data_IF_099527073529
#
_entry.id   IF_099527073529
#
_cell.length_a   1.000
_cell.length_b   1.000
_cell.length_c   1.000
_cell.angle_alpha   90.00
_cell.angle_beta   90.00
_cell.angle_gamma   90.00
#
_symmetry.space_group_name_H-M   'P 1'
#
loop_
_entity.id
_entity.type
_entity.pdbx_description
1 polymer ?
#
# COMPACT_ATOMS: atom_id res chain seq x y z
N UNK A 1 38.00 -35.70 -62.96
CA UNK A 1 38.70 -35.35 -61.68
C UNK A 1 37.87 -35.36 -60.40
N UNK A 2 37.56 -35.90 -59.30
CA UNK A 2 36.77 -36.67 -59.02
C UNK A 2 36.37 -35.36 -57.62
N UNK A 3 35.84 -34.70 -57.39
CA UNK A 3 35.26 -33.97 -56.01
C UNK A 3 34.68 -34.30 -55.06
N UNK A 4 35.40 -35.33 -53.57
CA UNK A 4 34.60 -35.79 -52.74
C UNK A 4 34.30 -34.54 -51.78
N UNK A 5 33.19 -34.47 -51.65
CA UNK A 5 32.74 -33.68 -50.51
C UNK A 5 32.51 -34.14 -49.19
N UNK A 6 33.09 -34.06 -48.11
CA UNK A 6 32.83 -34.90 -47.25
C UNK A 6 31.79 -34.02 -46.54
N UNK A 7 30.55 -34.15 -46.38
CA UNK A 7 29.52 -33.33 -45.22
C UNK A 7 30.21 -33.70 -43.79
N UNK A 8 30.52 -32.73 -43.03
CA UNK A 8 31.13 -32.80 -41.54
C UNK A 8 29.19 -32.62 -40.76
N UNK A 9 29.02 -32.96 -39.97
CA UNK A 9 27.87 -33.70 -39.38
C UNK A 9 28.08 -32.34 -38.20
N UNK A 10 27.41 -31.10 -38.46
CA UNK A 10 26.77 -30.04 -37.49
C UNK A 10 25.32 -30.34 -36.99
N UNK A 11 26.22 -30.95 -36.22
CA UNK A 11 24.77 -31.92 -35.19
C UNK A 11 25.68 -31.76 -33.87
N UNK A 12 25.68 -30.83 -32.88
CA UNK A 12 25.93 -30.39 -31.55
C UNK A 12 25.82 -29.32 -31.15
N UNK A 13 24.98 -28.46 -31.44
CA UNK A 13 24.61 -26.65 -31.21
C UNK A 13 22.82 -26.96 -31.14
N UNK A 14 22.18 -28.14 -30.57
CA UNK A 14 20.70 -27.19 -29.65
C UNK A 14 20.58 -27.72 -28.31
N UNK A 15 21.68 -28.08 -27.79
CA UNK A 15 21.70 -28.66 -26.34
C UNK A 15 21.72 -27.58 -25.13
N UNK A 16 22.06 -26.47 -25.91
CA UNK A 16 22.74 -25.39 -24.75
C UNK A 16 21.61 -24.28 -24.70
N UNK A 17 20.48 -24.07 -25.08
CA UNK A 17 19.11 -23.66 -24.56
C UNK A 17 18.05 -24.06 -23.75
N UNK A 18 18.41 -24.81 -22.67
CA UNK A 18 17.80 -25.45 -22.46
C UNK A 18 17.85 -24.92 -20.34
N UNK A 19 18.67 -24.40 -20.40
CA UNK A 19 18.84 -24.28 -18.87
C UNK A 19 19.15 -23.12 -17.75
N UNK A 20 17.67 -22.06 -18.89
CA UNK A 20 17.32 -21.20 -18.37
C UNK A 20 16.23 -21.06 -17.90
N UNK A 21 15.31 -22.19 -17.59
CA UNK A 21 13.87 -21.84 -16.72
C UNK A 21 15.06 -21.49 -15.82
N UNK A 22 15.19 -20.40 -15.51
CA UNK A 22 14.90 -19.57 -13.86
C UNK A 22 13.44 -19.77 -13.92
N UNK A 23 13.31 -20.80 -13.00
CA UNK A 23 11.79 -21.11 -12.34
C UNK A 23 11.70 -19.58 -11.52
N UNK A 24 11.84 -18.31 -12.01
CA UNK A 24 11.51 -16.70 -11.22
C UNK A 24 9.90 -17.47 -10.12
N UNK A 25 10.24 -17.99 -9.12
CA UNK A 25 9.91 -17.71 -8.03
C UNK A 25 9.58 -16.34 -7.92
N UNK A 26 8.81 -15.46 -8.37
CA UNK A 26 8.51 -13.89 -7.80
C UNK A 26 8.04 -14.42 -6.77
N UNK A 27 9.27 -13.64 -5.50
CA UNK A 27 9.04 -13.34 -4.15
C UNK A 27 7.61 -12.79 -4.47
N UNK A 28 6.36 -13.62 -3.47
CA UNK A 28 5.37 -13.02 -3.51
C UNK A 28 5.35 -11.91 -2.68
N UNK A 29 5.29 -10.40 -3.44
CA UNK A 29 5.21 -9.35 -2.75
C UNK A 29 4.34 -9.47 -1.33
N UNK A 30 4.94 -8.50 -0.18
CA UNK A 30 4.61 -8.67 0.91
C UNK A 30 4.32 -7.18 1.07
N UNK A 31 3.58 -6.63 1.23
CA UNK A 31 2.88 -5.14 2.14
C UNK A 31 2.92 -6.14 3.72
N UNK A 32 3.19 -4.46 4.16
CA UNK A 32 3.44 -4.15 6.04
C UNK A 32 2.87 -3.06 6.19
N UNK A 33 1.97 -2.78 7.36
CA UNK A 33 2.19 -1.75 8.08
C UNK A 33 2.87 -1.56 9.56
N UNK A 34 3.36 -0.28 9.80
CA UNK A 34 4.22 0.00 10.37
C UNK A 34 3.98 1.01 11.32
N UNK A 35 4.48 1.44 12.46
CA UNK A 35 4.45 2.58 13.20
C UNK A 35 3.28 2.78 14.30
N UNK A 36 2.93 1.78 14.35
CA UNK A 36 1.66 1.59 15.59
C UNK A 36 2.18 1.17 17.04
N UNK A 37 3.33 0.42 16.94
CA UNK A 37 4.57 0.39 18.10
C UNK A 37 5.49 0.37 18.38
N UNK A 38 5.86 0.99 19.12
CA UNK A 38 7.33 2.02 19.27
C UNK A 38 8.64 0.87 19.22
N UNK A 39 7.77 -0.17 20.02
CA UNK A 39 8.83 -1.74 19.89
C UNK A 39 9.08 -2.37 19.02
N UNK A 40 8.37 -2.45 17.72
CA UNK A 40 8.22 -3.52 16.47
C UNK A 40 9.68 -2.92 15.60
N UNK A 41 11.00 -2.15 15.92
CA UNK A 41 11.79 -1.79 15.35
C UNK A 41 11.78 -0.23 14.42
N UNK A 42 12.81 0.03 14.05
CA UNK A 42 12.88 1.48 12.74
C UNK A 42 12.26 0.77 11.97
N UNK A 43 11.66 2.05 11.25
CA UNK A 43 11.47 1.93 9.39
C UNK A 43 12.15 1.41 9.15
N UNK A 44 14.12 1.88 9.22
CA UNK A 44 14.90 0.93 8.20
C UNK A 44 14.69 -0.17 8.68
N UNK A 45 15.38 -1.02 9.74
CA UNK A 45 15.39 -2.45 10.24
C UNK A 45 14.12 -3.33 9.74
N UNK A 46 13.12 -2.72 9.49
CA UNK A 46 11.98 -3.41 8.71
C UNK A 46 12.32 -3.57 7.50
N UNK A 47 12.58 -2.60 6.94
CA UNK A 47 12.96 -2.64 4.73
C UNK A 47 14.42 -3.52 5.06
N UNK A 48 15.21 -3.21 5.37
CA UNK A 48 16.34 -4.25 6.23
C UNK A 48 16.53 -5.73 5.88
N UNK A 49 15.00 -6.39 6.69
CA UNK A 49 14.92 -7.70 6.36
C UNK A 49 14.69 -8.02 4.96
N UNK A 50 14.30 -7.20 4.00
CA UNK A 50 14.51 -7.80 2.80
C UNK A 50 13.56 -8.57 2.26
N UNK A 51 12.33 -8.86 3.34
CA UNK A 51 10.89 -9.37 3.82
C UNK A 51 9.82 -8.49 2.45
N UNK A 52 10.01 -7.15 2.64
CA UNK A 52 8.61 -6.45 2.52
C UNK A 52 8.62 -5.70 0.86
N UNK A 53 7.90 -5.17 0.22
CA UNK A 53 8.11 -4.92 -0.95
C UNK A 53 7.29 -3.26 -0.71
N UNK A 54 6.70 -3.42 0.14
CA UNK A 54 6.01 -2.07 0.12
C UNK A 54 5.66 -1.94 1.75
N UNK A 55 5.89 -0.79 2.66
CA UNK A 55 5.37 -0.17 3.68
C UNK A 55 4.77 0.81 4.08
N UNK A 56 3.17 0.52 4.58
CA UNK A 56 2.17 1.61 5.15
C UNK A 56 2.70 2.49 6.59
N UNK A 57 3.06 3.31 6.25
CA UNK A 57 3.26 4.24 7.60
C UNK A 57 1.95 4.76 8.19
N UNK A 58 1.98 4.16 9.51
CA UNK A 58 0.63 4.70 10.07
C UNK A 58 0.68 5.00 11.32
N UNK A 59 0.14 5.96 11.00
CA UNK A 59 -1.19 6.77 10.55
C UNK A 59 -1.30 8.25 10.64
N UNK A 60 -1.67 8.56 9.48
CA UNK A 60 -1.98 9.97 9.34
C UNK A 60 -3.72 9.68 9.85
N UNK A 61 -4.29 9.70 11.56
CA UNK A 61 -5.54 9.33 12.18
C UNK A 61 -6.53 10.34 12.02
N UNK A 62 -6.10 11.37 11.92
CA UNK A 62 -6.82 13.04 12.25
C UNK A 62 -6.68 13.93 10.71
N UNK A 63 -7.98 14.32 10.10
CA UNK A 63 -7.88 15.32 9.22
C UNK A 63 -8.89 15.58 8.50
N UNK A 64 -9.47 16.19 7.69
CA UNK A 64 -10.61 16.81 7.00
C UNK A 64 -11.75 17.61 8.33
N UNK A 65 -12.86 17.73 7.35
CA UNK A 65 -13.70 18.85 8.13
C UNK A 65 -13.30 19.97 8.60
N UNK A 66 -12.07 20.58 7.87
CA UNK A 66 -11.27 21.94 8.74
C UNK A 66 -10.83 21.44 9.68
N UNK A 67 -10.13 20.02 10.45
CA UNK A 67 -9.06 20.18 11.33
C UNK A 67 -7.70 20.28 10.81
N UNK A 68 -7.03 20.71 11.61
CA UNK A 68 -5.49 20.69 11.28
C UNK A 68 -5.65 18.77 11.52
N UNK A 69 -4.67 18.43 10.21
CA UNK A 69 -4.23 16.85 10.20
C UNK A 69 -3.01 16.30 11.05
N UNK A 70 -3.26 15.35 11.72
CA UNK A 70 -2.36 14.91 13.31
C UNK A 70 -1.80 13.65 12.46
N UNK A 71 -0.45 13.18 12.53
CA UNK A 71 0.27 12.05 12.69
C UNK A 71 0.42 11.05 13.96
N UNK A 72 0.07 9.77 13.92
CA UNK A 72 0.50 9.26 15.61
C UNK A 72 1.71 8.36 14.88
N UNK A 73 2.33 7.84 15.42
CA UNK A 73 3.54 6.44 15.13
C UNK A 73 3.80 6.06 16.51
N UNK A 74 2.66 6.08 17.01
CA UNK A 74 3.10 5.59 18.62
C UNK A 74 3.92 6.25 19.67
N UNK A 75 4.99 5.08 19.70
CA UNK A 75 6.30 5.69 20.14
C UNK A 75 7.66 5.36 19.83
N UNK A 76 7.15 5.94 18.60
CA UNK A 76 8.35 5.96 17.72
C UNK A 76 8.94 7.29 17.83
N UNK A 77 7.95 7.96 17.60
CA UNK A 77 8.82 9.72 17.51
C UNK A 77 6.95 10.94 17.79
N UNK A 78 7.57 11.62 18.47
CA UNK A 78 6.20 13.08 18.27
C UNK A 78 6.33 13.71 17.21
N UNK A 79 5.18 14.41 16.57
CA UNK A 79 5.11 14.91 15.33
C UNK A 79 4.59 15.90 15.87
N UNK A 80 4.25 16.54 16.66
CA UNK A 80 3.99 17.64 17.35
C UNK A 80 5.36 18.88 18.04
N UNK A 81 6.26 17.93 18.06
CA UNK A 81 7.47 18.86 18.46
C UNK A 81 8.63 18.71 17.04
N UNK A 82 7.71 18.41 15.95
CA UNK A 82 9.08 17.81 14.85
C UNK A 82 9.92 16.49 15.17
N UNK A 83 9.61 15.83 16.00
CA UNK A 83 10.44 14.64 16.40
C UNK A 83 10.58 13.91 15.30
N UNK A 84 9.34 13.43 14.41
CA UNK A 84 9.21 12.58 13.83
C UNK A 84 10.46 12.77 12.27
N UNK A 85 10.92 14.20 12.29
CA UNK A 85 12.16 13.88 10.97
C UNK A 85 13.03 13.45 10.83
N UNK A 86 13.16 13.06 11.71
CA UNK A 86 14.22 11.76 12.05
C UNK A 86 13.75 10.53 10.95
N UNK A 87 12.73 10.24 11.00
CA UNK A 87 12.42 8.99 9.79
C UNK A 87 12.66 9.32 8.05
N UNK A 88 13.09 11.02 7.40
CA UNK A 88 13.34 11.18 6.24
C UNK A 88 14.68 9.79 5.71
N UNK A 89 15.55 9.91 6.94
CA UNK A 89 16.63 9.06 6.16
C UNK A 89 15.86 7.59 5.92
N UNK A 90 15.17 7.43 7.31
CA UNK A 90 14.90 5.66 6.96
C UNK A 90 13.66 5.51 5.75
N UNK A 91 12.89 6.27 5.40
CA UNK A 91 12.40 6.56 4.10
C UNK A 91 13.16 6.26 3.17
N UNK A 92 14.20 7.09 2.51
CA UNK A 92 15.36 7.06 1.89
C UNK A 92 15.71 5.76 1.49
N UNK A 93 16.35 5.38 2.45
CA UNK A 93 17.19 3.98 2.50
C UNK A 93 16.06 2.59 1.70
N UNK A 94 14.90 2.81 2.87
CA UNK A 94 14.02 1.95 2.31
C UNK A 94 13.37 1.98 0.20
N UNK A 95 13.52 3.06 -0.33
CA UNK A 95 13.42 3.81 -1.29
C UNK A 95 14.34 3.28 -2.16
N UNK A 96 15.69 3.35 -1.53
CA UNK A 96 17.21 3.06 -2.42
C UNK A 96 17.23 0.94 -2.17
N UNK A 97 16.39 0.72 -1.41
CA UNK A 97 16.60 -0.79 -1.51
C UNK A 97 14.89 -1.06 -2.24
N UNK A 98 14.24 -0.10 -2.86
CA UNK A 98 13.09 -0.97 -4.00
C UNK A 98 12.22 -0.74 -3.12
N UNK A 99 11.71 -0.44 -1.84
CA UNK A 99 10.77 -0.82 -1.27
C UNK A 99 9.76 0.33 -1.78
N UNK A 100 8.54 0.37 -1.45
CA UNK A 100 7.46 1.17 -1.94
C UNK A 100 7.39 2.25 -0.39
N UNK A 101 7.21 3.36 -0.15
CA UNK A 101 6.89 3.56 0.93
C UNK A 101 5.67 4.81 1.32
N UNK A 102 4.97 4.23 1.74
CA UNK A 102 3.88 4.95 1.78
C UNK A 102 3.44 5.43 2.69
N UNK A 103 2.35 6.77 2.81
CA UNK A 103 1.69 6.91 4.18
C UNK A 103 0.24 7.01 3.96
N UNK A 104 -0.24 5.84 5.16
CA UNK A 104 -1.68 5.58 4.96
C UNK A 104 -2.49 5.95 6.51
N UNK A 105 -3.77 6.60 5.53
CA UNK A 105 -4.78 7.74 5.82
C UNK A 105 -5.82 6.98 6.61
N UNK A 106 -6.00 7.11 8.37
CA UNK A 106 -7.21 6.62 8.71
C UNK A 106 -6.89 5.80 9.63
N UNK A 107 -7.19 4.39 9.84
CA UNK A 107 -6.85 3.24 10.67
C UNK A 107 -8.35 2.88 11.24
N UNK A 108 -8.38 1.82 11.79
CA UNK A 108 -9.60 1.28 12.92
C UNK A 108 -9.49 2.61 13.85
N UNK A 109 -8.97 3.65 14.61
CA UNK A 109 -8.93 4.46 15.45
C UNK A 109 -8.36 5.50 14.80
N UNK A 110 -9.35 7.42 14.87
CA UNK A 110 -8.83 8.49 14.93
C UNK A 110 -10.12 9.34 14.72
N UNK A 111 -10.18 10.57 14.17
CA UNK A 111 -11.29 11.81 13.63
C UNK A 111 -10.51 11.98 12.46
N UNK A 112 -10.87 11.26 11.02
CA UNK A 112 -11.13 11.30 10.19
C UNK A 112 -12.41 11.33 9.15
N UNK A 113 -12.56 12.60 8.07
CA UNK A 113 -13.81 12.41 7.60
C UNK A 113 -13.66 13.38 6.58
N UNK A 114 -14.30 13.56 5.38
CA UNK A 114 -14.39 14.46 4.42
C UNK A 114 -15.67 14.91 4.36
N UNK A 115 -15.80 16.17 4.31
CA UNK A 115 -17.10 17.33 4.33
C UNK A 115 -17.76 17.32 3.21
N UNK A 116 -16.72 17.24 2.19
CA UNK A 116 -17.24 17.82 0.81
C UNK A 116 -16.45 17.53 0.13
N UNK A 117 -16.37 17.45 -1.69
CA UNK A 117 -15.56 17.56 -2.31
C UNK A 117 -14.75 18.34 -2.58
N UNK A 118 -14.59 19.77 -2.24
CA UNK A 118 -13.66 20.54 -1.97
C UNK A 118 -12.81 20.21 -0.37
N UNK A 119 -13.49 19.63 0.68
CA UNK A 119 -12.85 19.40 1.96
C UNK A 119 -11.62 18.13 1.41
N UNK A 120 -12.05 16.85 0.29
CA UNK A 120 -11.43 15.81 -0.55
C UNK A 120 -10.13 16.91 -0.87
N UNK A 121 -10.42 17.65 -1.66
CA UNK A 121 -9.68 18.81 -2.25
C UNK A 121 -8.32 19.57 -1.72
N UNK A 122 -8.67 19.79 -0.47
CA UNK A 122 -8.25 20.48 0.63
C UNK A 122 -6.78 20.08 1.26
N UNK A 123 -7.55 18.47 1.65
CA UNK A 123 -6.62 17.19 1.96
C UNK A 123 -5.75 16.87 0.92
N UNK A 124 -6.02 16.12 -0.23
CA UNK A 124 -4.93 16.22 -1.32
C UNK A 124 -4.26 17.00 -1.44
N UNK A 125 -4.31 18.33 -1.43
CA UNK A 125 -3.07 19.53 -1.47
C UNK A 125 -2.58 19.52 -0.24
N UNK A 126 -3.20 19.01 1.03
CA UNK A 126 -2.04 19.30 2.46
C UNK A 126 -1.35 17.57 1.83
N UNK A 127 -1.38 16.63 1.66
CA UNK A 127 -1.09 15.18 1.51
C UNK A 127 0.35 15.60 0.42
N UNK A 128 -0.20 16.01 -0.98
CA UNK A 128 0.54 16.65 -1.93
C UNK A 128 1.91 17.27 -1.20
N UNK A 129 1.42 18.63 -0.67
CA UNK A 129 2.50 19.51 0.45
C UNK A 129 3.45 18.97 1.05
N UNK A 130 2.67 18.05 1.93
CA UNK A 130 3.79 17.71 3.20
C UNK A 130 4.29 16.35 3.10
N UNK A 131 3.37 15.33 2.28
CA UNK A 131 3.89 13.95 2.09
C UNK A 131 4.44 13.71 0.93
N UNK A 132 4.40 14.28 -0.26
CA UNK A 132 4.33 13.52 -1.76
C UNK A 132 5.13 14.64 -1.77
N UNK A 133 5.23 15.36 -3.60
CA UNK A 133 6.73 15.81 -4.37
C UNK A 133 6.04 17.03 -4.46
N UNK A 134 5.38 17.65 -3.68
CA UNK A 134 5.23 18.92 -3.16
C UNK A 134 6.39 19.87 -1.81
N UNK A 135 5.81 21.00 -1.64
CA UNK A 135 6.91 21.86 -0.90
C UNK A 135 6.26 22.57 0.08
N UNK A 136 6.52 21.90 1.24
CA UNK A 136 5.81 22.69 2.55
C UNK A 136 7.03 22.94 3.50
N UNK A 137 7.32 24.28 4.04
CA UNK A 137 8.39 24.03 5.18
C UNK A 137 8.42 23.76 6.79
N UNK A 138 7.70 23.03 6.77
CA UNK A 138 7.43 21.75 7.89
C UNK A 138 6.81 20.39 7.74
N UNK A 139 7.48 19.43 6.98
CA UNK A 139 7.11 18.17 6.57
C UNK A 139 6.75 17.68 8.01
N UNK A 140 6.00 16.78 8.21
CA UNK A 140 5.85 16.02 9.62
C UNK A 140 7.01 14.88 9.45
N UNK A 141 7.37 14.02 8.30
CA UNK A 141 8.66 12.95 8.07
C UNK A 141 9.73 13.46 8.12
N UNK A 142 9.95 15.12 7.83
CA UNK A 142 11.16 15.58 7.01
C UNK A 142 10.81 15.55 5.37
N UNK A 143 12.16 15.89 4.45
CA UNK A 143 11.46 16.61 3.57
C UNK A 143 11.60 14.94 2.54
N UNK A 144 12.36 13.86 2.96
CA UNK A 144 11.66 12.28 2.37
C UNK A 144 10.20 12.78 1.50
N UNK A 145 10.03 12.18 -0.09
CA UNK A 145 9.14 12.06 -0.78
C UNK A 145 8.70 10.66 -0.93
N UNK A 146 7.18 10.41 -0.18
CA UNK A 146 6.63 9.33 -0.46
C UNK A 146 6.19 8.58 -1.70
N UNK A 147 6.44 7.91 -1.98
CA UNK A 147 5.77 6.94 -3.11
C UNK A 147 4.32 7.24 -3.45
N UNK A 148 2.96 6.94 -1.95
CA UNK A 148 2.07 6.97 -2.55
C UNK A 148 1.00 7.34 -1.24
N UNK A 149 -0.31 7.65 -1.12
CA UNK A 149 -0.95 7.41 -0.43
C UNK A 149 -1.72 5.47 -0.11
N UNK A 150 -2.22 5.40 1.02
CA UNK A 150 -2.69 3.94 1.19
C UNK A 150 -4.58 4.67 2.09
N UNK A 151 -4.79 4.27 1.29
CA UNK A 151 -6.78 3.91 1.70
C UNK A 151 -7.23 3.43 3.18
N UNK A 152 -6.81 3.80 4.14
CA UNK A 152 -7.28 2.54 5.28
C UNK A 152 -8.17 3.43 6.36
N UNK A 153 -9.78 3.39 5.36
CA UNK A 153 -10.88 4.11 5.91
C UNK A 153 -11.90 3.13 6.17
N UNK A 154 -11.98 3.02 7.70
CA UNK A 154 -12.75 2.09 8.58
C UNK A 154 -13.95 2.47 8.83
N UNK A 155 -14.19 4.04 9.46
CA UNK A 155 -14.91 4.71 10.29
C UNK A 155 -14.99 5.71 9.27
N UNK A 156 -16.33 6.36 10.19
CA UNK A 156 -16.94 8.09 9.81
C UNK A 156 -17.75 8.01 8.12
N UNK A 157 -17.43 9.06 7.71
CA UNK A 157 -18.43 9.18 6.25
C UNK A 157 -17.92 8.16 5.54
N UNK A 158 -18.64 7.48 4.33
CA UNK A 158 -18.16 6.70 3.24
C UNK A 158 -18.16 7.55 1.77
N UNK A 159 -18.72 8.82 2.18
CA UNK A 159 -18.35 10.46 0.98
C UNK A 159 -17.04 10.67 0.67
N UNK A 160 -16.80 11.42 -0.67
CA UNK A 160 -16.06 11.89 -1.15
C UNK A 160 -14.43 11.07 -1.29
N UNK A 161 -14.31 10.19 -0.64
CA UNK A 161 -13.30 9.09 -0.72
C UNK A 161 -12.61 8.94 -2.44
N UNK A 162 -13.97 8.91 -3.33
CA UNK A 162 -13.65 9.14 -4.66
C UNK A 162 -12.78 10.53 -5.34
N UNK A 163 -13.64 11.54 -4.53
CA UNK A 163 -12.84 12.97 -5.20
C UNK A 163 -11.16 12.88 -4.79
N UNK A 164 -10.95 12.70 -3.51
CA UNK A 164 -9.82 12.48 -2.84
C UNK A 164 -8.59 11.60 -3.91
N UNK A 165 -9.37 10.32 -4.31
CA UNK A 165 -8.40 9.57 -5.08
C UNK A 165 -8.48 9.87 -6.22
N UNK A 166 -9.31 10.90 -6.88
CA UNK A 166 -9.25 11.23 -8.08
C UNK A 166 -8.29 12.61 -7.69
N UNK A 167 -8.19 13.51 -6.86
CA UNK A 167 -7.44 14.84 -6.72
C UNK A 167 -6.08 14.69 -7.03
N UNK A 168 -5.72 13.02 -5.93
CA UNK A 168 -3.98 12.49 -5.27
C UNK A 168 -3.75 12.21 -6.68
N UNK A 169 -4.40 11.32 -7.49
CA UNK A 169 -3.89 11.01 -9.17
C UNK A 169 -3.57 12.09 -10.02
N UNK A 170 -4.63 13.31 -10.00
CA UNK A 170 -4.11 14.03 -10.94
C UNK A 170 -2.51 15.24 -10.45
N UNK A 171 -1.86 14.74 -9.53
CA UNK A 171 -0.49 15.17 -8.89
C UNK A 171 0.05 14.16 -10.47
N UNK A 172 0.52 13.13 -10.84
CA UNK A 172 0.96 12.53 -11.57
C UNK A 172 1.48 13.43 -12.85
N UNK A 173 0.54 14.47 -13.11
CA UNK A 173 1.08 15.19 -13.98
C UNK A 173 2.36 16.41 -13.79
N UNK A 174 2.80 16.12 -12.78
CA UNK A 174 3.82 16.87 -12.33
C UNK A 174 5.17 16.04 -12.33
N UNK A 175 4.93 15.01 -13.35
CA UNK A 175 6.52 14.25 -13.53
C UNK A 175 6.82 12.94 -12.62
N UNK A 176 6.02 12.83 -11.27
CA UNK A 176 6.44 11.57 -10.33
C UNK A 176 4.80 10.91 -10.26
N UNK A 177 4.82 9.48 -10.48
CA UNK A 177 3.91 8.88 -9.96
C UNK A 177 3.60 8.95 -8.59
N UNK A 178 2.45 9.36 -7.91
CA UNK A 178 1.23 8.76 -6.65
C UNK A 178 1.17 7.22 -6.27
N UNK A 179 1.55 6.73 -6.02
CA UNK A 179 0.77 5.10 -6.09
C UNK A 179 -0.49 5.58 -4.94
N UNK A 180 -1.51 5.10 -5.60
CA UNK A 180 -2.22 4.93 -4.56
C UNK A 180 -3.18 3.32 -4.38
N UNK A 181 -3.32 3.13 -2.54
CA UNK A 181 -3.22 1.47 -2.04
C UNK A 181 -4.61 1.96 -1.70
N UNK A 182 -5.08 0.79 -1.29
CA UNK A 182 -6.62 0.54 -0.10
C UNK A 182 -6.50 -0.54 0.06
N UNK A 183 -7.22 -0.32 1.84
CA UNK A 183 -7.32 -1.41 2.88
C UNK A 183 -8.75 -1.37 3.09
N UNK A 184 -9.51 -2.09 2.31
CA UNK A 184 -10.88 -2.29 2.64
C UNK A 184 -11.34 -3.07 3.12
N UNK A 185 -12.31 -3.71 3.98
CA UNK A 185 -12.55 -4.79 4.58
C UNK A 185 -12.76 -5.51 3.62
N UNK A 186 -12.79 -7.20 4.13
CA UNK A 186 -13.46 -7.87 3.42
C UNK A 186 -15.09 -8.69 2.85
N UNK A 187 -15.92 -7.49 3.46
CA UNK A 187 -17.03 -7.64 3.17
C UNK A 187 -17.37 -7.04 1.97
N UNK A 188 -17.49 -7.43 1.00
CA UNK A 188 -18.02 -6.86 -0.53
C UNK A 188 -19.52 -6.32 -0.80
N UNK A 189 -20.10 -5.22 -1.55
CA UNK A 189 -18.62 -4.32 -1.44
C UNK A 189 -18.39 -3.46 -0.44
N UNK A 190 -17.20 -3.32 -0.05
CA UNK A 190 -16.59 -2.28 1.05
C UNK A 190 -17.71 -0.83 1.20
N UNK A 191 -17.78 -0.74 2.78
CA UNK A 191 -19.22 0.14 2.84
C UNK A 191 -18.37 1.88 2.17
N UNK A 192 -16.90 2.04 2.56
CA UNK A 192 -16.55 3.17 2.42
C UNK A 192 -15.77 3.40 1.47
N UNK A 193 -14.71 2.22 0.75
CA UNK A 193 -14.66 2.34 -0.43
C UNK A 193 -14.52 2.56 -1.73
N UNK A 194 -15.87 1.43 -1.45
CA UNK A 194 -16.85 1.05 -2.86
C UNK A 194 -16.62 2.09 -4.24
N UNK A 195 -16.73 3.33 -3.99
CA UNK A 195 -17.00 4.12 -4.77
C UNK A 195 -15.93 4.99 -5.26
N UNK A 196 -14.47 5.03 -4.57
CA UNK A 196 -13.72 5.06 -4.72
C UNK A 196 -12.47 4.08 -5.98
N UNK A 197 -13.25 2.49 -5.36
CA UNK A 197 -12.60 1.53 -6.29
C UNK A 197 -13.23 1.07 -7.27
N UNK A 198 -14.48 1.23 -7.60
CA UNK A 198 -15.33 1.02 -8.14
C UNK A 198 -15.23 2.15 -9.71
N UNK A 199 -15.30 3.42 -8.94
CA UNK A 199 -15.61 4.42 -10.41
C UNK A 199 -14.52 5.03 -10.85
N UNK A 200 -13.20 4.57 -9.89
CA UNK A 200 -12.08 5.34 -10.89
C UNK A 200 -11.38 4.49 -10.67
N UNK A 201 -10.95 3.41 -10.79
CA UNK A 201 -10.04 2.33 -11.58
C UNK A 201 -8.61 2.68 -11.76
N UNK A 202 -8.32 3.70 -10.47
CA UNK A 202 -7.06 4.60 -9.78
C UNK A 202 -6.51 4.01 -8.96
N UNK A 203 -6.61 2.53 -8.26
CA UNK A 203 -5.78 2.36 -7.07
C UNK A 203 -4.78 0.87 -8.09
N UNK A 204 -3.70 1.20 -7.29
CA UNK A 204 -2.33 -0.03 -7.66
C UNK A 204 -2.56 -1.09 -6.76
N UNK A 205 -2.64 -0.73 -5.87
CA UNK A 205 -2.44 -1.98 -4.83
C UNK A 205 -3.69 -2.16 -3.95
N UNK A 206 -4.49 -3.01 -3.72
CA UNK A 206 -5.55 -3.52 -2.86
C UNK A 206 -5.39 -4.40 -1.86
N UNK A 207 -5.20 -4.63 -0.42
CA UNK A 207 -4.93 -5.66 0.46
C UNK A 207 -6.44 -5.52 0.93
N UNK A 208 -7.02 -6.39 0.65
CA UNK A 208 -8.53 -6.43 1.40
C UNK A 208 -7.80 -7.21 2.82
N UNK A 209 -9.08 -6.73 3.84
CA UNK A 209 -8.40 -7.34 5.55
C UNK A 209 -9.34 -8.38 5.54
N UNK A 210 -8.99 -9.73 5.50
CA UNK A 210 -9.49 -10.63 5.77
C UNK A 210 -9.18 -10.88 6.78
N UNK A 211 -10.03 -10.20 8.15
CA UNK A 211 -9.95 -10.60 9.62
C UNK A 211 -10.88 -9.78 10.01
N UNK A 212 -10.93 -9.50 11.16
CA UNK A 212 -12.30 -8.94 11.88
C UNK A 212 -13.85 -9.34 11.49
N UNK A 213 -14.02 -10.48 10.59
CA UNK A 213 -15.28 -10.30 9.83
C UNK A 213 -15.38 -11.69 9.80
N UNK A 214 -16.54 -12.47 10.41
CA UNK A 214 -16.55 -13.31 10.28
C UNK A 214 -17.25 -13.99 8.99
N UNK A 215 -17.83 -13.66 8.17
CA UNK A 215 -18.59 -13.92 7.16
C UNK A 215 -17.36 -13.94 5.63
N UNK A 216 -16.12 -13.39 5.97
CA UNK A 216 -15.35 -13.26 4.65
C UNK A 216 -14.20 -13.74 4.91
N UNK A 217 -13.62 -13.89 6.75
CA UNK A 217 -12.32 -14.28 6.77
C UNK A 217 -11.90 -16.17 7.54
N UNK A 218 -10.71 -16.26 7.26
CA UNK A 218 -10.23 -17.37 8.06
C UNK A 218 -11.29 -17.91 9.31
N UNK A 219 -11.84 -19.43 9.41
CA UNK A 219 -12.60 -19.84 10.10
C UNK A 219 -11.65 -21.04 10.52
N UNK A 220 -11.31 -21.56 11.91
CA UNK A 220 -10.69 -23.39 11.94
C UNK A 220 -11.75 -24.03 11.30
N UNK A 221 -10.43 -25.05 10.01
CA UNK A 221 -11.08 -25.98 9.36
C UNK A 221 -11.99 -25.59 8.21
N UNK A 222 -12.10 -24.24 8.22
CA UNK A 222 -13.25 -23.85 6.91
C UNK A 222 -12.52 -22.38 6.20
N UNK A 223 -12.07 -22.48 4.85
CA UNK A 223 -11.78 -22.03 4.21
C UNK A 223 -12.59 -21.36 2.82
N UNK A 224 -14.11 -21.35 2.98
CA UNK A 224 -14.65 -21.32 1.95
C UNK A 224 -15.21 -19.79 1.86
N UNK A 225 -15.35 -19.23 3.32
CA UNK A 225 -15.61 -17.94 3.18
C UNK A 225 -14.83 -17.40 2.83
N UNK A 226 -13.22 -17.36 3.00
CA UNK A 226 -12.16 -15.90 2.61
C UNK A 226 -12.11 -16.68 1.18
N UNK A 227 -12.41 -17.70 0.61
CA UNK A 227 -11.91 -18.14 -0.86
C UNK A 227 -13.01 -17.73 -1.79
N UNK A 228 -14.26 -17.77 -1.26
CA UNK A 228 -15.08 -17.14 -1.72
C UNK A 228 -15.14 -15.42 -1.95
N UNK A 229 -15.23 -15.12 -0.78
CA UNK A 229 -14.51 -13.62 -0.90
C UNK A 229 -13.49 -12.87 -1.47
N UNK A 230 -12.20 -13.82 -1.77
CA UNK A 230 -11.24 -13.49 -2.49
C UNK A 230 -11.91 -13.38 -3.64
N UNK A 231 -12.06 -14.56 -4.47
CA UNK A 231 -12.83 -14.68 -5.69
C UNK A 231 -13.75 -13.56 -6.20
N UNK A 232 -14.92 -12.98 -5.45
CA UNK A 232 -15.73 -12.02 -5.54
C UNK A 232 -14.79 -10.86 -5.72
N UNK A 233 -13.74 -10.24 -4.99
CA UNK A 233 -12.75 -9.11 -5.09
C UNK A 233 -12.17 -8.90 -6.06
N UNK A 234 -11.49 -10.09 -5.93
CA UNK A 234 -10.59 -10.43 -7.53
C UNK A 234 -11.20 -10.22 -9.03
N UNK A 235 -12.80 -10.82 -9.51
CA UNK A 235 -13.44 -9.99 -10.17
C UNK A 235 -14.33 -9.45 -10.40
N UNK A 236 -14.56 -8.71 -8.86
CA UNK A 236 -15.65 -7.06 -9.09
C UNK A 236 -14.52 -5.91 -9.13
N UNK A 237 -13.65 -5.84 -8.89
CA UNK A 237 -12.64 -4.51 -8.67
C UNK A 237 -11.63 -4.42 -10.32
N UNK A 238 -10.89 -3.78 -10.46
CA UNK A 238 -9.83 -3.22 -11.18
C UNK A 238 -9.36 -2.57 -10.30
N UNK A 239 -7.91 -3.52 -10.07
CA UNK A 239 -6.25 -2.80 -9.84
C UNK A 239 -5.38 -3.66 -10.04
N UNK A 240 -4.23 -2.77 -10.28
CA UNK A 240 -3.10 -3.66 -10.64
C UNK A 240 -2.77 -5.10 -10.31
N UNK A 241 -2.64 -5.30 -8.85
CA UNK A 241 -2.73 -5.98 -7.94
C UNK A 241 -3.80 -6.25 -6.81
N UNK A 242 -4.10 -7.21 -6.08
CA UNK A 242 -5.02 -7.84 -5.34
C UNK A 242 -4.27 -8.49 -4.28
N UNK A 243 -4.24 -8.06 -3.23
CA UNK A 243 -3.04 -8.57 -1.46
C UNK A 243 -4.41 -9.28 -1.07
N UNK A 244 -3.86 -10.39 -0.45
CA UNK A 244 -4.77 -10.94 0.73
C UNK A 244 -4.48 -10.52 2.11
N UNK A 245 -4.56 -9.72 3.01
CA UNK A 245 -4.57 -8.55 3.97
C UNK A 245 -5.14 -9.70 4.85
N UNK A 246 -4.01 -9.83 5.90
CA UNK A 246 -4.05 -10.93 7.25
C UNK A 246 -3.15 -10.57 8.21
N UNK A 247 -3.60 -10.84 9.53
CA UNK A 247 -2.80 -10.25 10.79
C UNK A 247 -1.76 -11.28 10.44
N UNK A 248 -0.63 -10.98 11.13
CA UNK A 248 0.74 -11.48 11.78
C UNK A 248 0.76 -12.22 12.71
N UNK A 249 -0.18 -12.06 13.76
CA UNK A 249 -0.07 -12.56 15.43
C UNK A 249 -1.36 -12.90 15.49
N UNK A 250 -1.99 -13.64 16.57
CA UNK A 250 -3.33 -13.53 16.64
C UNK A 250 -3.81 -12.18 17.93
N UNK A 251 -2.67 -11.82 18.37
CA UNK A 251 -3.49 -10.69 19.19
C UNK A 251 -3.28 -9.27 18.15
N UNK A 252 -3.07 -9.83 16.84
CA UNK A 252 -3.29 -8.38 15.94
C UNK A 252 -4.57 -8.09 15.49
N UNK A 253 -5.70 -8.81 16.41
CA UNK A 253 -7.26 -8.53 15.27
C UNK A 253 -7.98 -8.41 16.73
N UNK A 254 -8.62 -7.55 16.56
CA UNK A 254 -9.79 -7.17 17.55
C UNK A 254 -10.41 -8.32 18.13
N UNK A 255 -10.67 -9.14 19.14
CA UNK A 255 -11.31 -10.27 19.51
C UNK A 255 -12.44 -9.96 19.71
N UNK A 256 -13.64 -10.58 18.63
CA UNK A 256 -14.85 -10.23 19.55
C UNK A 256 -15.80 -11.33 20.28
#
# INVERSE_FOLDING_TARGET
MIIKFQALPVILLPLLLLTQIETSYEASDIAVYWGQNGNEGSLIETCETGKYTHVNIAFLHKFGNGQTPQLNLAGHCDPASNGCTVIDQDIRKCQEQGVKVLLSIGGGSGNYSLASSSDAQRVANYLWLDFLNGNASSRPLGDAILDGIDFDIELGSPQYWEDLARFLRAFDDTGRRVYLTAAPQCPFPDLYLRDALNNTELFDSVWIQFYNNPSCEYTKGNIDNIVSSWNLWTTSIKAVKVFLGLPADPSAVVTV
#
